data_IF_144649626266
#
_entry.id   IF_144649626266
#
_cell.length_a   1.000
_cell.length_b   1.000
_cell.length_c   1.000
_cell.angle_alpha   90.00
_cell.angle_beta   90.00
_cell.angle_gamma   90.00
#
_symmetry.space_group_name_H-M   'P 1'
#
loop_
_entity.id
_entity.type
_entity.pdbx_description
1 polymer ?
#
# COMPACT_ATOMS: atom_id res chain seq x y z
N UNK A 1 13.85 -0.85 -4.62
CA UNK A 1 13.22 -1.15 -4.40
C UNK A 1 12.11 -0.23 -5.23
N UNK A 2 11.46 -1.08 -6.50
CA UNK A 2 10.08 -0.47 -6.67
C UNK A 2 8.87 -0.64 -6.20
N UNK A 3 8.21 -0.05 -5.74
CA UNK A 3 6.50 -0.11 -5.43
C UNK A 3 5.91 0.44 -6.43
N UNK A 4 4.96 -0.60 -7.01
CA UNK A 4 4.06 -0.46 -8.27
C UNK A 4 2.27 -0.40 -7.48
N UNK A 5 1.55 0.18 -7.03
CA UNK A 5 -0.04 0.71 -7.36
C UNK A 5 -0.46 -0.80 -8.43
N UNK A 6 -1.15 -1.55 -7.83
CA UNK A 6 -1.63 -2.45 -8.86
C UNK A 6 -2.97 -2.23 -8.91
N UNK A 7 -3.62 -1.99 -7.65
CA UNK A 7 -5.23 -2.12 -7.87
C UNK A 7 -6.18 -1.15 -6.75
N UNK A 8 -6.70 -0.41 -6.84
CA UNK A 8 -7.21 0.38 -5.72
C UNK A 8 -8.83 0.07 -5.45
N UNK A 9 -9.06 -0.92 -4.76
CA UNK A 9 -10.88 -0.96 -3.96
C UNK A 9 -11.35 -0.59 -3.32
N UNK A 10 -12.18 0.48 -3.54
CA UNK A 10 -12.78 1.20 -2.54
C UNK A 10 -14.43 0.31 -2.02
N UNK A 11 -14.71 0.31 -1.23
CA UNK A 11 -15.75 0.07 -0.72
C UNK A 11 -16.68 1.34 -0.49
N UNK A 12 -18.18 1.37 -0.74
CA UNK A 12 -19.14 2.44 -0.39
C UNK A 12 -20.08 1.54 0.26
N UNK A 13 -20.49 2.12 1.24
CA UNK A 13 -21.57 1.95 2.22
C UNK A 13 -22.43 3.13 2.56
N UNK A 14 -23.96 2.81 2.13
CA UNK A 14 -24.90 4.04 2.37
C UNK A 14 -24.42 5.38 1.39
N UNK A 15 -23.55 5.10 0.18
CA UNK A 15 -23.16 5.93 -0.58
C UNK A 15 -22.09 7.04 0.05
N UNK A 16 -20.95 6.70 1.24
CA UNK A 16 -20.17 7.25 1.95
C UNK A 16 -19.25 6.01 1.16
N UNK A 17 -17.58 6.51 1.10
CA UNK A 17 -16.50 5.65 1.42
C UNK A 17 -16.04 4.97 2.49
N UNK A 18 -16.66 3.32 2.75
CA UNK A 18 -16.52 3.27 4.12
C UNK A 18 -15.03 2.50 4.00
N UNK A 19 -14.63 2.03 3.03
CA UNK A 19 -12.94 1.26 3.08
C UNK A 19 -12.80 1.80 1.76
N UNK A 20 -11.11 1.74 2.15
CA UNK A 20 -10.02 1.83 0.55
C UNK A 20 -8.98 0.41 1.01
N UNK A 21 -8.95 -0.16 -0.04
CA UNK A 21 -8.27 -1.21 -0.30
C UNK A 21 -7.13 -0.86 -1.04
N UNK A 22 -5.63 -0.65 -0.84
CA UNK A 22 -4.54 -0.02 -1.51
C UNK A 22 -3.69 -1.38 -2.48
N UNK A 23 -3.89 -2.36 -3.31
CA UNK A 23 -3.30 -3.19 -3.51
C UNK A 23 -2.12 -2.44 -3.98
N UNK A 24 -0.76 -3.03 -4.16
CA UNK A 24 0.91 -3.28 -4.44
C UNK A 24 1.25 -4.16 -4.25
N UNK A 25 2.21 -3.88 -5.40
CA UNK A 25 3.66 -4.74 -5.51
C UNK A 25 4.67 -4.15 -5.29
N UNK A 26 5.68 -4.53 -5.26
CA UNK A 26 7.16 -4.35 -4.50
C UNK A 26 8.22 -5.08 -5.42
N UNK A 27 9.05 -5.00 -6.06
CA UNK A 27 9.84 -5.47 -6.74
C UNK A 27 11.44 -5.00 -6.32
N UNK A 28 12.22 -5.91 -5.94
CA UNK A 28 13.68 -5.63 -5.99
C UNK A 28 14.52 -5.42 -7.18
N UNK A 29 15.29 -4.39 -7.44
CA UNK A 29 15.68 -4.35 -8.43
C UNK A 29 16.50 -5.65 -9.62
N UNK A 30 17.14 -6.37 -8.30
CA UNK A 30 17.39 -8.09 -8.46
C UNK A 30 16.53 -8.98 -8.97
N UNK A 31 14.94 -8.65 -8.77
CA UNK A 31 14.17 -9.15 -8.81
C UNK A 31 14.13 -10.39 -8.15
N UNK A 32 14.30 -10.67 -7.26
CA UNK A 32 14.62 -11.85 -5.74
C UNK A 32 14.07 -11.50 -4.96
N UNK A 33 13.45 -10.70 -4.63
CA UNK A 33 12.16 -10.44 -3.95
C UNK A 33 11.41 -9.39 -3.96
N UNK A 34 9.88 -10.14 -4.25
CA UNK A 34 8.09 -9.72 -4.60
C UNK A 34 7.81 -9.75 -3.87
N UNK A 35 6.95 -8.53 -2.84
CA UNK A 35 6.24 -7.95 -2.16
C UNK A 35 4.96 -8.57 -2.58
N UNK A 36 3.82 -8.80 -2.60
CA UNK A 36 2.64 -8.31 -2.33
C UNK A 36 1.85 -8.26 -1.64
N UNK A 37 0.89 -7.04 -1.40
CA UNK A 37 0.01 -6.39 -0.30
C UNK A 37 -0.98 -5.91 -0.69
N UNK A 38 -1.86 -5.62 0.08
CA UNK A 38 -2.90 -4.68 0.33
C UNK A 38 -2.26 -3.76 1.61
N UNK A 39 -3.15 -1.96 1.37
CA UNK A 39 -3.15 -1.58 2.57
C UNK A 39 -4.53 -0.79 2.68
N UNK A 40 -5.07 -1.39 3.94
CA UNK A 40 -6.35 -0.94 4.36
C UNK A 40 -6.01 0.57 4.51
N UNK A 41 -6.87 1.63 3.61
CA UNK A 41 -7.00 3.19 4.05
C UNK A 41 -8.24 3.39 4.10
N UNK A 42 -8.51 4.17 5.39
CA UNK A 42 -9.75 5.08 5.58
C UNK A 42 -10.06 5.70 4.15
N UNK A 43 -11.54 6.46 4.26
CA UNK A 43 -11.70 7.40 2.77
C UNK A 43 -11.21 8.77 3.62
N UNK A 44 -11.01 9.38 4.88
CA UNK A 44 -9.78 10.29 5.14
C UNK A 44 -9.06 10.41 4.82
N UNK A 45 -8.05 9.54 4.70
CA UNK A 45 -6.76 8.96 5.04
C UNK A 45 -6.51 9.10 2.66
N UNK A 46 -7.32 8.27 1.88
CA UNK A 46 -7.44 8.75 0.83
C UNK A 46 -7.92 9.81 0.44
N UNK A 47 -8.79 10.14 0.74
CA UNK A 47 -9.16 11.71 -0.05
C UNK A 47 -8.11 13.03 0.07
N UNK A 48 -6.82 12.58 1.04
CA UNK A 48 -6.47 13.35 1.33
C UNK A 48 -4.90 13.17 0.30
N UNK A 49 -5.05 11.94 0.21
CA UNK A 49 -3.65 11.24 -0.69
C UNK A 49 -4.21 10.11 -2.32
N UNK A 50 -5.68 10.84 -2.63
CA UNK A 50 -6.04 10.46 -3.75
C UNK A 50 -4.84 10.56 -4.92
N UNK A 51 -3.62 11.18 -5.11
CA UNK A 51 -2.54 11.04 -5.71
C UNK A 51 -1.99 9.98 -5.85
N UNK A 52 -1.57 9.31 -7.13
CA UNK A 52 -0.84 7.67 -7.12
C UNK A 52 0.55 7.72 -6.12
N UNK A 53 1.05 9.09 -6.35
CA UNK A 53 2.35 9.58 -6.00
C UNK A 53 2.35 9.11 -3.93
N UNK A 54 1.07 9.55 -3.84
CA UNK A 54 0.96 9.89 -2.27
C UNK A 54 0.48 8.47 -1.28
N UNK A 55 -0.27 7.48 -2.32
CA UNK A 55 -0.39 6.30 -2.01
C UNK A 55 0.69 5.54 -2.06
N UNK A 56 1.75 6.00 -2.81
CA UNK A 56 2.88 5.21 -3.25
C UNK A 56 4.00 5.36 -2.01
N UNK A 57 4.17 6.74 -1.54
CA UNK A 57 4.75 6.86 -0.49
C UNK A 57 4.55 6.51 0.54
N UNK A 58 2.65 6.80 0.70
CA UNK A 58 2.26 5.50 2.06
C UNK A 58 2.46 4.53 2.17
N UNK A 59 2.41 3.40 1.15
CA UNK A 59 2.77 2.28 0.92
C UNK A 59 4.11 1.72 0.58
N UNK A 60 5.01 2.50 0.52
CA UNK A 60 6.90 2.78 0.56
C UNK A 60 7.08 2.38 2.18
N UNK A 61 6.50 3.95 3.08
CA UNK A 61 7.01 3.70 4.22
C UNK A 61 6.22 2.95 5.18
N UNK A 62 5.37 2.20 4.89
CA UNK A 62 4.41 0.71 5.89
C UNK A 62 5.24 -0.49 5.29
N UNK A 63 5.29 -0.54 4.00
CA UNK A 63 6.41 -1.84 3.30
C UNK A 63 7.79 -1.65 3.91
N UNK A 64 8.63 -0.95 4.03
CA UNK A 64 9.85 -0.42 4.74
C UNK A 64 9.91 -0.53 5.79
N UNK A 65 8.59 -0.08 6.97
CA UNK A 65 8.81 -0.64 8.41
C UNK A 65 8.61 -1.86 8.31
N UNK A 66 7.70 -2.49 7.88
CA UNK A 66 7.46 -4.12 7.74
C UNK A 66 8.50 -4.71 7.22
N UNK A 67 9.08 -4.49 6.18
CA UNK A 67 10.69 -5.31 6.10
C UNK A 67 11.59 -5.47 6.75
N UNK A 68 11.62 -4.03 7.48
CA UNK A 68 12.64 -3.93 8.71
C UNK A 68 12.71 -4.65 9.58
N UNK A 69 11.41 -4.42 10.06
CA UNK A 69 10.43 -5.33 11.50
C UNK A 69 10.41 -6.12 11.22
N UNK A 70 9.85 -7.10 10.33
CA UNK A 70 10.22 -8.57 9.91
C UNK A 70 11.39 -8.81 9.64
N UNK A 71 12.55 -8.25 10.13
CA UNK A 71 14.01 -8.94 9.64
C UNK A 71 14.57 -9.34 11.38
N UNK A 72 13.89 -9.50 11.96
CA UNK A 72 14.07 -9.84 13.23
C UNK A 72 13.18 -11.19 13.51
N UNK A 73 13.36 -12.17 12.86
CA UNK A 73 12.58 -13.54 13.16
C UNK A 73 14.29 -14.06 13.79
N UNK A 74 14.04 -14.54 14.95
CA UNK A 74 15.35 -14.97 15.63
C UNK A 74 16.11 -15.23 14.94
#
# INVERSE_FOLDING_TARGET
MNIQITNVSMRYVDGQIDSVQVHFNGQNDERTINVNGYIPLTAEQYMGNEAPSALIEIVRQEVATKIMDGGRAE
#
